data_IF_855498030138
#
_entry.id   IF_855498030138
#
_cell.length_a   1.000
_cell.length_b   1.000
_cell.length_c   1.000
_cell.angle_alpha   90.00
_cell.angle_beta   90.00
_cell.angle_gamma   90.00
#
_symmetry.space_group_name_H-M   'P 1'
#
loop_
_entity.id
_entity.type
_entity.pdbx_description
1 polymer ?
#
# COMPACT_ATOMS: atom_id res chain seq x y z
N UNK A 1 -17.79 5.50 -2.02
CA UNK A 1 -16.35 4.26 -2.55
C UNK A 1 -16.54 3.57 -1.41
N UNK A 2 -16.06 2.34 -1.96
CA UNK A 2 -15.91 1.66 -0.71
C UNK A 2 -14.05 1.47 0.01
N UNK A 3 -13.38 2.77 -1.08
CA UNK A 3 -12.00 2.97 -1.57
C UNK A 3 -11.95 4.05 -0.62
N UNK A 4 -12.55 4.38 0.18
CA UNK A 4 -12.00 5.86 1.11
C UNK A 4 -11.18 6.41 1.76
N UNK A 5 -10.49 5.61 2.60
CA UNK A 5 -9.07 5.63 2.91
C UNK A 5 -7.90 5.96 2.44
N UNK A 6 -7.77 6.15 1.03
CA UNK A 6 -6.83 6.70 0.11
C UNK A 6 -6.01 8.63 0.84
N UNK A 7 -7.67 8.82 1.29
CA UNK A 7 -7.74 10.49 1.30
C UNK A 7 -7.96 10.67 2.66
N UNK A 8 -7.46 10.78 3.56
CA UNK A 8 -5.86 11.63 3.83
C UNK A 8 -4.68 10.51 4.30
N UNK A 9 -5.14 9.33 4.55
CA UNK A 9 -3.85 8.89 5.31
C UNK A 9 -2.60 8.34 4.80
N UNK A 10 -2.75 8.31 3.75
CA UNK A 10 -1.26 7.55 3.04
C UNK A 10 -0.16 9.19 3.42
N UNK A 11 -0.41 10.30 3.02
CA UNK A 11 -0.14 11.58 2.61
C UNK A 11 -0.13 12.54 4.35
N UNK A 12 -1.15 12.52 4.68
CA UNK A 12 -1.13 13.01 6.04
C UNK A 12 -1.11 13.97 6.15
N UNK A 13 -1.12 14.95 5.05
CA UNK A 13 -0.43 16.44 5.05
C UNK A 13 -0.82 17.20 6.24
N UNK A 14 -1.75 17.18 6.99
CA UNK A 14 -1.39 18.00 8.37
C UNK A 14 -1.09 17.04 9.35
N UNK A 15 -0.49 15.93 9.11
CA UNK A 15 0.86 15.43 10.10
C UNK A 15 -0.59 15.04 11.16
N UNK A 16 -1.37 14.67 11.07
CA UNK A 16 -2.67 14.08 12.28
C UNK A 16 -2.77 12.62 12.61
N UNK A 17 -2.21 12.06 11.98
CA UNK A 17 -2.18 10.56 12.64
C UNK A 17 -0.16 10.65 12.81
N UNK A 18 0.55 11.39 12.84
CA UNK A 18 2.05 11.38 13.06
C UNK A 18 2.20 10.12 12.78
N UNK A 19 2.19 8.99 11.90
CA UNK A 19 2.96 8.38 11.78
C UNK A 19 4.50 8.35 10.79
N UNK A 20 5.04 9.75 10.39
CA UNK A 20 6.00 9.84 9.92
C UNK A 20 5.99 9.34 8.33
N UNK A 21 5.30 7.77 7.42
CA UNK A 21 5.01 7.22 6.83
C UNK A 21 5.25 7.97 5.37
N UNK A 22 4.80 9.40 5.33
CA UNK A 22 5.09 10.31 4.22
C UNK A 22 6.21 10.89 3.67
N UNK A 23 7.25 10.20 4.73
CA UNK A 23 9.02 10.86 4.65
C UNK A 23 9.48 9.84 3.77
N UNK A 24 9.15 8.23 3.93
CA UNK A 24 9.65 7.79 2.64
C UNK A 24 9.62 7.94 0.88
N UNK A 25 7.38 8.14 0.94
CA UNK A 25 7.06 8.58 -0.58
C UNK A 25 7.79 10.37 -0.46
N UNK A 26 7.56 10.67 -0.17
CA UNK A 26 8.71 12.10 -0.29
C UNK A 26 10.09 11.97 -0.29
N UNK A 27 10.86 11.25 0.51
CA UNK A 27 12.30 11.30 0.33
C UNK A 27 12.29 10.19 -1.27
N UNK A 28 11.05 9.23 -2.12
CA UNK A 28 11.21 9.18 -3.28
C UNK A 28 11.01 9.83 -4.23
N UNK A 29 9.98 11.18 -4.45
CA UNK A 29 9.88 12.37 -5.01
C UNK A 29 8.22 12.52 -5.25
N UNK A 30 7.38 11.61 -4.21
CA UNK A 30 6.32 11.75 -4.29
C UNK A 30 5.12 12.48 -3.64
N UNK A 31 4.26 13.49 -3.84
CA UNK A 31 3.43 14.22 -3.44
C UNK A 31 1.76 13.36 -3.13
N UNK A 32 1.25 14.45 -2.09
CA UNK A 32 -0.04 14.60 -2.13
C UNK A 32 -1.20 14.14 -3.51
N UNK A 33 -0.51 14.64 -4.33
CA UNK A 33 -1.06 14.79 -5.53
C UNK A 33 -0.84 13.30 -6.21
N UNK A 34 0.00 12.78 -5.58
CA UNK A 34 -0.22 11.45 -6.59
C UNK A 34 -0.46 10.13 -6.13
N UNK A 35 -1.77 10.86 -5.12
CA UNK A 35 -1.70 9.78 -3.99
C UNK A 35 -2.66 8.63 -4.79
N UNK A 36 -4.02 9.20 -5.70
CA UNK A 36 -4.50 8.44 -6.60
C UNK A 36 -3.61 7.65 -7.36
N UNK A 37 -2.52 8.33 -7.94
CA UNK A 37 -1.66 6.88 -8.49
C UNK A 37 -0.98 6.19 -8.02
N UNK A 38 -0.43 6.17 -7.00
CA UNK A 38 0.38 5.42 -5.69
C UNK A 38 -0.91 4.41 -5.50
N UNK A 39 -2.01 4.67 -4.77
CA UNK A 39 -3.40 3.85 -5.32
C UNK A 39 -3.68 2.41 -5.62
N UNK A 40 -3.73 3.40 -7.00
CA UNK A 40 -3.88 2.62 -8.50
C UNK A 40 -2.84 1.48 -8.37
N UNK A 41 -1.77 1.99 -8.21
CA UNK A 41 -0.53 1.11 -8.67
C UNK A 41 -0.23 0.13 -7.74
N UNK A 42 -0.75 0.06 -6.47
CA UNK A 42 -0.23 -0.41 -5.24
C UNK A 42 -1.70 -1.46 -5.67
N UNK A 43 -2.65 -1.26 -5.96
CA UNK A 43 -3.64 -2.02 -6.19
C UNK A 43 -3.36 -3.17 -7.15
N UNK A 44 -3.17 -2.52 -8.39
CA UNK A 44 -2.99 -3.39 -9.26
C UNK A 44 -1.46 -4.10 -9.37
N UNK A 45 -0.57 -4.01 -8.38
CA UNK A 45 0.50 -4.99 -7.89
C UNK A 45 -0.29 -6.10 -7.37
N UNK A 46 -0.76 -5.78 -5.91
CA UNK A 46 -1.67 -6.40 -5.19
C UNK A 46 -2.17 -7.79 -6.13
N UNK A 47 -3.57 -7.32 -6.88
CA UNK A 47 -4.33 -7.86 -7.37
C UNK A 47 -3.58 -9.17 -8.42
N UNK A 48 -2.64 -8.93 -9.35
CA UNK A 48 -1.81 -9.73 -10.34
C UNK A 48 -1.11 -10.05 -8.76
N UNK A 49 0.12 -10.10 -8.02
CA UNK A 49 0.68 -11.16 -7.13
C UNK A 49 -0.65 -12.02 -6.37
N UNK A 50 -1.56 -11.80 -5.57
CA UNK A 50 -2.61 -12.19 -4.74
C UNK A 50 -3.03 -13.60 -5.98
N UNK A 51 -3.36 -13.08 -7.52
CA UNK A 51 -4.10 -14.17 -8.60
C UNK A 51 -2.72 -15.15 -8.54
N UNK A 52 -1.33 -14.67 -8.67
CA UNK A 52 -0.42 -15.76 -8.71
C UNK A 52 0.47 -16.60 -7.41
N UNK A 53 -0.24 -16.62 -6.56
CA UNK A 53 0.06 -16.65 -5.14
C UNK A 53 1.06 -16.17 -4.80
N UNK A 54 1.98 -14.92 -5.16
CA UNK A 54 3.06 -14.40 -4.65
C UNK A 54 2.92 -13.43 -3.81
N UNK A 55 2.77 -14.12 -2.45
CA UNK A 55 2.36 -13.31 -1.32
C UNK A 55 2.92 -14.00 0.19
N UNK A 56 2.78 -13.35 1.22
CA UNK A 56 3.54 -13.92 2.50
C UNK A 56 2.11 -13.95 3.09
N UNK A 57 1.74 -15.15 3.52
CA UNK A 57 0.70 -14.99 4.57
C UNK A 57 0.95 -14.24 5.52
N UNK A 58 0.02 -13.79 6.73
CA UNK A 58 -0.02 -13.37 7.69
C UNK A 58 -1.27 -13.60 8.38
N UNK A 59 -1.52 -13.16 9.54
CA UNK A 59 -2.57 -13.95 11.10
C UNK A 59 -4.27 -14.15 10.00
N UNK A 60 -4.42 -14.83 10.15
CA UNK A 60 -5.97 -15.32 9.60
C UNK A 60 -6.78 -14.62 11.25
N UNK A 61 -8.13 -13.71 10.75
CA UNK A 61 -8.90 -13.86 12.08
C UNK A 61 -10.34 -13.29 11.37
N UNK A 62 -11.38 -13.14 12.06
CA UNK A 62 -12.65 -13.29 11.87
C UNK A 62 -12.98 -12.20 10.98
N UNK A 63 -12.16 -11.39 10.60
CA UNK A 63 -12.05 -10.38 9.43
C UNK A 63 -11.49 -10.64 8.00
N UNK A 64 -10.92 -11.65 7.71
CA UNK A 64 -10.28 -12.48 7.00
C UNK A 64 -8.69 -13.14 7.04
N UNK A 65 -8.25 -13.23 6.17
CA UNK A 65 -6.47 -13.60 5.74
C UNK A 65 -6.01 -12.23 5.31
N UNK A 66 -4.75 -11.93 6.12
CA UNK A 66 -3.95 -11.04 6.31
C UNK A 66 -2.99 -11.20 5.07
N UNK A 67 -2.64 -10.73 4.13
CA UNK A 67 -1.23 -10.87 3.26
C UNK A 67 -0.53 -9.66 3.32
N UNK A 68 0.75 -10.21 3.02
CA UNK A 68 1.97 -9.05 2.59
C UNK A 68 2.25 -9.94 1.14
N UNK A 69 2.31 -8.12 0.26
CA UNK A 69 2.68 -8.03 -1.03
C UNK A 69 3.80 -7.24 -1.41
N UNK A 70 4.56 -7.67 -1.72
CA UNK A 70 6.13 -7.13 -2.22
C UNK A 70 5.92 -6.09 -3.05
N UNK A 71 5.73 -4.89 -3.73
CA UNK A 71 5.81 -4.00 -4.55
C UNK A 71 6.64 -2.90 -5.02
N UNK A 72 6.84 -2.71 -5.72
CA UNK A 72 7.72 -1.58 -6.48
C UNK A 72 7.43 -0.39 -7.86
N UNK A 73 7.95 0.38 -7.08
CA UNK A 73 7.91 1.67 -8.07
C UNK A 73 9.18 2.83 -8.21
N UNK A 74 8.77 3.39 -9.15
CA UNK A 74 10.01 4.19 -9.68
C UNK A 74 10.02 5.33 -8.96
N UNK A 75 11.55 6.05 -8.36
CA UNK A 75 11.64 7.00 -7.46
C UNK A 75 11.42 8.21 -8.39
N UNK A 76 10.89 9.27 -8.34
CA UNK A 76 10.48 10.55 -9.28
C UNK A 76 11.88 11.58 -9.55
N UNK A 77 12.90 10.65 -8.72
CA UNK A 77 14.41 11.44 -9.45
C UNK A 77 14.90 10.85 -10.37
N UNK A 78 14.67 9.92 -10.46
CA UNK A 78 15.13 8.83 -11.77
C UNK A 78 16.13 7.90 -11.02
N UNK A 79 16.70 8.24 -9.88
CA UNK A 79 17.67 7.07 -9.29
C UNK A 79 16.91 5.92 -9.12
N UNK A 80 16.38 4.83 -9.95
CA UNK A 80 15.61 3.78 -9.83
C UNK A 80 14.95 3.33 -9.32
N UNK A 81 14.11 2.21 -8.88
CA UNK A 81 13.28 1.99 -8.10
C UNK A 81 13.43 1.29 -6.69
N UNK A 82 11.91 1.76 -5.71
CA UNK A 82 11.98 0.87 -4.38
C UNK A 82 10.85 -0.09 -4.48
N UNK A 83 11.27 -1.26 -3.61
CA UNK A 83 10.42 -2.44 -3.65
C UNK A 83 10.37 -1.89 -1.71
N UNK A 84 9.04 -1.88 -1.03
CA UNK A 84 9.01 -2.16 -0.10
C UNK A 84 7.08 -2.96 0.02
N UNK A 85 7.12 -3.71 1.48
CA UNK A 85 6.14 -4.52 1.48
C UNK A 85 5.03 -3.69 2.22
N UNK A 86 3.39 -3.84 1.54
CA UNK A 86 1.98 -3.67 1.61
C UNK A 86 1.38 -4.57 2.64
N UNK A 87 0.83 -4.44 3.54
CA UNK A 87 -0.35 -5.40 4.01
C UNK A 87 -1.75 -5.33 3.40
N UNK A 88 -2.22 -6.44 2.99
CA UNK A 88 -3.52 -6.52 2.89
C UNK A 88 -4.79 -7.63 3.95
N UNK A 89 -5.76 -7.37 3.65
CA UNK A 89 -6.57 -8.11 4.00
C UNK A 89 -7.47 -8.82 3.20
N UNK A 90 -7.41 -9.86 2.37
CA UNK A 90 -8.46 -10.57 2.06
C UNK A 90 -9.68 -11.19 2.88
N UNK A 91 -10.86 -10.56 2.31
CA UNK A 91 -11.90 -11.03 2.70
C UNK A 91 -12.10 -12.56 2.59
N UNK A 92 -13.85 -12.81 3.22
CA UNK A 92 -14.14 -13.94 2.92
C UNK A 92 -14.50 -14.00 1.51
N UNK A 93 -15.08 -13.28 0.86
CA UNK A 93 -15.25 -13.16 -0.45
C UNK A 93 -14.22 -12.93 -1.63
N UNK A 94 -12.85 -12.98 -1.28
CA UNK A 94 -12.06 -12.92 -2.33
C UNK A 94 -11.42 -11.29 -2.24
N UNK A 95 -12.21 -10.58 -1.75
CA UNK A 95 -11.66 -8.88 -1.80
C UNK A 95 -10.52 -8.26 -1.29
N UNK A 96 -9.86 -8.05 -1.95
CA UNK A 96 -8.62 -7.39 -1.21
C UNK A 96 -8.80 -6.11 -0.93
N UNK A 97 -8.43 -5.49 0.60
CA UNK A 97 -8.49 -4.29 1.15
C UNK A 97 -7.63 -3.94 1.71
N UNK A 98 -6.84 -3.24 1.65
CA UNK A 98 -5.20 -2.44 1.73
C UNK A 98 -5.50 -1.89 2.83
N UNK A 99 -4.77 -2.48 3.99
CA UNK A 99 -4.48 -2.48 5.36
C UNK A 99 -3.62 -1.79 6.03
N UNK A 100 -2.29 -1.39 5.07
CA UNK A 100 -1.08 -0.92 5.08
C UNK A 100 -0.16 -0.65 4.41
N UNK A 101 -0.74 1.09 4.12
CA UNK A 101 -0.16 1.19 2.32
C UNK A 101 1.54 0.68 2.31
N UNK A 102 2.24 1.13 3.87
CA UNK A 102 3.73 0.92 3.85
C UNK A 102 4.08 0.04 5.25
N UNK A 103 4.39 -1.12 5.21
CA UNK A 103 4.72 -2.32 6.37
C UNK A 103 6.67 -1.95 6.58
N UNK A 104 6.89 -1.07 7.22
CA UNK A 104 8.23 -1.31 7.49
C UNK A 104 9.07 -2.32 8.33
N UNK A 105 10.24 -3.32 7.80
CA UNK A 105 10.72 -3.67 9.23
C UNK A 105 11.06 -2.78 9.63
#
# INVERSE_FOLDING_TARGET
SEYSKFDPYLFDPDNFYKHGKNRAFESWGYTVNDARWLQAELEKQALKKYIAGDYALGKLNKYGQRINVKVTISRKDGTGEVSFMTGWMVKPNGKLKLNTPYGGK
#
